data_IF_626384724005
#
_entry.id   IF_626384724005
#
_cell.length_a   1.000
_cell.length_b   1.000
_cell.length_c   1.000
_cell.angle_alpha   90.00
_cell.angle_beta   90.00
_cell.angle_gamma   90.00
#
_symmetry.space_group_name_H-M   'P 1'
#
loop_
_entity.id
_entity.type
_entity.pdbx_description
1 polymer ?
#
# COMPACT_ATOMS: atom_id res chain seq x y z
N UNK A 1 -17.05 -11.54 14.61
CA UNK A 1 -16.67 -11.59 16.27
C UNK A 1 -17.17 -12.25 17.63
N UNK A 2 -16.32 -13.97 17.50
CA UNK A 2 -16.66 -14.75 18.72
C UNK A 2 -15.75 -13.99 19.88
N UNK A 3 -16.37 -13.45 20.83
CA UNK A 3 -15.66 -13.35 22.79
C UNK A 3 -16.37 -14.67 23.59
N UNK A 4 -15.43 -15.15 23.72
CA UNK A 4 -15.57 -16.12 24.69
C UNK A 4 -14.61 -15.82 25.85
N UNK A 5 -16.06 -15.78 26.91
CA UNK A 5 -14.80 -16.04 28.50
C UNK A 5 -14.26 -17.53 28.56
N UNK A 6 -13.25 -17.96 28.33
CA UNK A 6 -12.44 -18.84 28.66
C UNK A 6 -11.10 -18.99 29.73
N UNK A 7 -10.72 -19.88 30.52
CA UNK A 7 -9.36 -20.37 30.92
C UNK A 7 -8.41 -21.14 30.30
N UNK A 8 -8.70 -21.15 28.79
CA UNK A 8 -8.12 -22.60 28.16
C UNK A 8 -6.71 -22.03 27.77
N UNK A 9 -5.46 -22.30 27.39
CA UNK A 9 -4.41 -22.10 27.15
C UNK A 9 -4.41 -21.19 25.71
N UNK A 10 -3.26 -20.86 25.08
CA UNK A 10 -3.09 -20.19 23.79
C UNK A 10 -2.86 -21.75 23.08
N UNK A 11 -2.87 -22.86 23.69
CA UNK A 11 -1.96 -23.77 22.37
C UNK A 11 -3.40 -24.15 21.93
N UNK A 12 -4.77 -24.16 22.67
CA UNK A 12 -6.27 -24.71 22.21
C UNK A 12 -6.56 -23.66 21.15
N UNK A 13 -5.99 -22.22 20.53
CA UNK A 13 -6.28 -21.80 19.65
C UNK A 13 -5.95 -21.95 18.13
N UNK A 14 -5.00 -22.63 18.22
CA UNK A 14 -4.79 -23.17 16.26
C UNK A 14 -5.61 -24.04 15.77
N UNK A 15 -6.22 -24.45 16.43
CA UNK A 15 -7.53 -25.52 16.06
C UNK A 15 -8.54 -25.00 15.71
N UNK A 16 -8.50 -23.18 15.82
CA UNK A 16 -9.87 -22.52 15.37
C UNK A 16 -9.51 -22.55 14.32
N UNK A 17 -8.45 -21.99 13.91
CA UNK A 17 -8.09 -21.14 12.42
C UNK A 17 -7.09 -22.16 11.52
N UNK A 18 -7.78 -22.06 10.51
CA UNK A 18 -7.28 -22.23 9.10
C UNK A 18 -5.49 -22.16 8.57
N UNK A 19 -4.88 -21.43 8.73
CA UNK A 19 -4.41 -21.11 8.16
C UNK A 19 -3.00 -21.52 9.05
N UNK A 20 -1.45 -21.75 8.11
CA UNK A 20 -0.61 -22.09 8.54
C UNK A 20 0.54 -21.48 9.31
N UNK A 21 -0.06 -19.94 9.94
CA UNK A 21 0.63 -19.29 10.84
C UNK A 21 -0.69 -18.20 11.57
N UNK A 22 -0.37 -18.47 13.15
CA UNK A 22 -1.02 -17.65 13.66
C UNK A 22 -0.58 -16.93 14.43
N UNK A 23 -0.89 -15.18 14.36
CA UNK A 23 -0.54 -14.40 15.38
C UNK A 23 -0.97 -14.36 16.42
N UNK A 24 -0.94 -14.64 17.82
CA UNK A 24 -1.11 -14.13 19.18
C UNK A 24 -0.21 -13.16 19.94
N UNK A 25 -1.18 -12.29 20.61
CA UNK A 25 -0.84 -11.55 21.51
C UNK A 25 -1.16 -11.33 23.23
N UNK A 26 -0.91 -10.93 24.08
CA UNK A 26 -1.29 -10.72 25.28
C UNK A 26 -1.72 -8.78 25.12
N UNK A 27 -2.99 -8.90 25.76
CA UNK A 27 -3.24 -7.26 26.28
C UNK A 27 -3.53 -7.04 27.33
N UNK A 28 -3.10 -5.89 27.70
CA UNK A 28 -3.45 -5.17 29.11
C UNK A 28 -2.89 -5.90 30.34
N UNK A 29 -1.16 -6.39 29.79
CA UNK A 29 -0.74 -7.47 31.15
C UNK A 29 -1.30 -8.85 31.11
N UNK A 30 -2.29 -8.95 30.29
CA UNK A 30 -2.91 -10.36 30.58
C UNK A 30 -3.88 -10.62 30.75
N UNK A 31 -4.68 -9.52 30.68
CA UNK A 31 -5.98 -9.15 30.91
C UNK A 31 -6.76 -9.76 29.93
N UNK A 32 -6.34 -9.65 28.79
CA UNK A 32 -6.87 -10.30 27.17
C UNK A 32 -6.35 -11.35 26.80
N UNK A 33 -6.07 -12.19 25.67
CA UNK A 33 -4.97 -12.68 25.08
C UNK A 33 -6.23 -12.29 23.60
N UNK A 34 -5.39 -12.05 22.64
CA UNK A 34 -6.18 -12.06 20.68
C UNK A 34 -5.51 -13.08 19.97
N UNK A 35 -5.99 -13.61 19.13
CA UNK A 35 -5.49 -14.51 17.72
C UNK A 35 -6.28 -14.32 16.94
N UNK A 36 -5.73 -14.48 15.45
CA UNK A 36 -5.99 -14.26 14.60
C UNK A 36 -5.07 -15.01 13.34
N UNK A 37 -5.12 -15.54 12.02
CA UNK A 37 -4.36 -15.64 11.14
C UNK A 37 -4.69 -14.78 9.99
N UNK A 38 -5.00 -14.01 9.63
CA UNK A 38 -5.89 -13.38 9.01
C UNK A 38 -6.22 -13.39 8.18
N UNK A 39 -6.71 -14.86 7.86
CA UNK A 39 -7.03 -15.51 6.74
C UNK A 39 -8.52 -15.81 6.26
N UNK A 40 -9.06 -15.13 5.54
CA UNK A 40 -10.10 -15.66 5.15
C UNK A 40 -10.70 -17.02 4.88
N UNK A 41 -11.97 -17.35 5.67
CA UNK A 41 -12.60 -18.99 5.80
C UNK A 41 -13.35 -19.10 4.02
N UNK A 42 -13.95 -20.17 4.30
CA UNK A 42 -14.69 -20.48 3.52
C UNK A 42 -15.74 -19.71 2.92
N UNK A 43 -16.17 -18.73 3.56
CA UNK A 43 -17.41 -17.74 3.70
C UNK A 43 -17.02 -16.53 3.42
N UNK A 44 -15.78 -16.19 3.69
CA UNK A 44 -15.08 -14.66 3.21
C UNK A 44 -14.95 -14.16 4.43
N UNK A 45 -15.04 -14.70 5.67
CA UNK A 45 -14.54 -13.95 7.72
C UNK A 45 -13.38 -14.07 7.56
N UNK A 46 -12.37 -13.05 8.04
CA UNK A 46 -11.51 -13.58 8.78
C UNK A 46 -11.97 -13.80 10.03
N UNK A 47 -11.26 -14.23 11.08
CA UNK A 47 -11.64 -14.75 12.65
C UNK A 47 -10.23 -13.79 13.29
N UNK A 48 -10.68 -12.93 13.97
CA UNK A 48 -10.28 -12.47 15.40
C UNK A 48 -11.07 -13.69 16.77
N UNK A 49 -9.93 -14.16 17.55
CA UNK A 49 -10.97 -14.41 18.73
C UNK A 49 -10.17 -13.87 20.09
N UNK A 50 -10.93 -13.17 20.79
CA UNK A 50 -10.71 -12.28 22.00
C UNK A 50 -11.23 -13.12 23.10
N UNK A 51 -10.15 -13.61 24.30
CA UNK A 51 -10.20 -14.36 24.94
C UNK A 51 -9.77 -13.42 26.76
N UNK A 52 -11.49 -12.67 26.70
CA UNK A 52 -11.07 -12.04 27.85
C UNK A 52 -11.17 -12.48 28.74
N UNK A 53 -10.52 -12.28 29.87
CA UNK A 53 -10.18 -12.97 31.61
C UNK A 53 -10.54 -11.59 32.81
N UNK A 54 -10.24 -10.40 32.63
CA UNK A 54 -10.94 -9.46 33.94
C UNK A 54 -10.51 -8.11 32.79
N UNK A 55 -10.78 -7.90 31.65
CA UNK A 55 -10.91 -6.69 31.24
C UNK A 55 -12.27 -5.80 31.97
N UNK A 56 -12.55 -4.63 32.28
CA UNK A 56 -13.92 -4.39 31.98
C UNK A 56 -14.53 -4.38 31.01
N UNK A 57 -16.45 -4.29 31.03
CA UNK A 57 -16.93 -3.65 29.93
C UNK A 57 -16.23 -2.48 28.89
N UNK A 58 -15.65 -1.95 28.96
CA UNK A 58 -15.31 -0.50 28.45
C UNK A 58 -14.28 -1.22 27.85
N UNK A 59 -13.59 -1.16 28.31
CA UNK A 59 -12.16 -2.19 27.51
C UNK A 59 -12.04 -2.98 26.61
N UNK A 60 -13.11 -3.56 27.26
CA UNK A 60 -13.30 -5.34 26.54
C UNK A 60 -14.63 -4.56 24.92
N UNK A 61 -14.93 -3.84 25.13
CA UNK A 61 -15.57 -2.55 23.79
C UNK A 61 -14.60 -1.98 23.22
N UNK A 62 -13.71 -1.28 23.57
CA UNK A 62 -12.45 -0.81 23.46
C UNK A 62 -11.63 -1.23 22.09
N UNK A 63 -11.08 -2.45 23.11
CA UNK A 63 -10.45 -3.38 22.26
C UNK A 63 -11.07 -4.46 21.24
N UNK A 64 -12.52 -4.27 21.03
CA UNK A 64 -13.05 -5.27 20.02
C UNK A 64 -12.91 -4.16 18.90
N UNK A 65 -13.65 -2.55 19.13
CA UNK A 65 -13.55 -1.78 18.00
C UNK A 65 -12.09 -1.80 17.65
N UNK A 66 -11.23 -1.79 18.04
CA UNK A 66 -9.70 -1.41 17.74
C UNK A 66 -9.28 -2.52 16.65
N UNK A 67 -9.71 -4.09 16.76
CA UNK A 67 -9.66 -5.05 16.38
C UNK A 67 -10.10 -5.14 15.23
N UNK A 68 -11.35 -4.67 15.13
CA UNK A 68 -12.36 -4.38 13.66
C UNK A 68 -11.55 -3.30 12.80
N UNK A 69 -11.18 -2.28 13.46
CA UNK A 69 -10.11 -1.12 12.69
C UNK A 69 -9.20 -1.62 11.99
N UNK A 70 -8.89 -2.46 12.70
CA UNK A 70 -7.13 -2.79 12.18
C UNK A 70 -7.70 -3.60 10.79
N UNK A 71 -8.66 -4.69 11.13
CA UNK A 71 -8.67 -5.85 10.22
C UNK A 71 -9.76 -4.72 8.41
N UNK A 72 -10.26 -3.60 8.82
CA UNK A 72 -10.82 -2.65 8.26
C UNK A 72 -10.26 -2.03 7.40
N UNK A 73 -9.13 -1.56 8.09
CA UNK A 73 -7.79 -0.32 7.31
C UNK A 73 -7.21 -1.24 7.10
N UNK A 74 -6.75 -2.47 7.16
CA UNK A 74 -5.82 -3.84 6.75
C UNK A 74 -6.03 -3.58 5.09
N UNK A 75 -8.01 -4.45 5.06
CA UNK A 75 -8.02 -4.23 3.87
C UNK A 75 -8.11 -3.53 2.90
N UNK A 76 -8.40 -2.20 3.44
CA UNK A 76 -8.54 -1.02 2.73
C UNK A 76 -7.54 -0.51 2.32
N UNK A 77 -5.90 -0.43 3.16
CA UNK A 77 -5.00 -0.43 2.46
C UNK A 77 -3.99 -1.63 1.69
N UNK A 78 -4.45 -2.90 1.47
CA UNK A 78 -4.27 -3.45 0.50
C UNK A 78 -5.09 -3.42 -0.74
N UNK A 79 -6.25 -2.72 -1.19
CA UNK A 79 -7.17 -2.03 -2.44
C UNK A 79 -5.85 -1.23 -3.03
N UNK A 80 -4.97 -1.10 -2.90
CA UNK A 80 -3.79 -0.32 -3.50
C UNK A 80 -3.19 -1.02 -4.40
N UNK A 81 -2.58 -2.07 -3.84
CA UNK A 81 -1.89 -3.39 -4.44
C UNK A 81 -1.93 -3.25 -5.94
N UNK A 82 -3.49 -3.56 -6.57
CA UNK A 82 -3.89 -4.30 -7.70
C UNK A 82 -3.64 -2.51 -8.56
N UNK A 83 -3.87 -1.80 -7.79
CA UNK A 83 -4.18 -0.21 -8.73
C UNK A 83 -2.71 0.07 -9.19
N UNK A 84 -1.14 -0.40 -7.98
CA UNK A 84 0.15 -0.30 -8.46
C UNK A 84 0.52 -1.03 -9.36
N UNK A 85 -0.12 -2.24 -9.34
CA UNK A 85 0.17 -3.54 -9.91
C UNK A 85 0.34 -3.22 -11.85
N UNK A 86 -1.08 -2.72 -11.52
CA UNK A 86 -1.92 -2.53 -13.50
C UNK A 86 -0.89 -0.92 -13.94
N UNK A 87 -0.71 0.08 -13.30
CA UNK A 87 0.55 1.21 -13.16
C UNK A 87 1.97 0.50 -13.88
N UNK A 88 2.76 -0.23 -13.09
CA UNK A 88 3.74 -1.02 -13.54
C UNK A 88 4.32 -0.70 -14.81
N UNK A 89 3.62 -1.39 -15.62
CA UNK A 89 3.68 -1.83 -17.00
C UNK A 89 3.73 -0.43 -17.63
N UNK A 90 3.54 0.56 -17.86
CA UNK A 90 3.13 1.72 -18.72
C UNK A 90 4.25 2.39 -17.81
N UNK A 91 4.60 2.30 -16.42
CA UNK A 91 5.23 3.32 -15.92
C UNK A 91 6.48 2.25 -16.48
N UNK A 92 7.27 1.40 -16.60
CA UNK A 92 8.65 0.92 -17.13
C UNK A 92 9.05 0.99 -18.59
N UNK A 93 7.64 0.95 -19.21
CA UNK A 93 7.86 1.51 -21.20
C UNK A 93 8.20 2.74 -21.26
N UNK A 94 7.52 3.47 -20.57
CA UNK A 94 8.35 4.83 -20.32
C UNK A 94 9.48 4.98 -20.25
N UNK A 95 9.88 5.09 -19.00
CA UNK A 95 10.91 4.62 -18.28
C UNK A 95 12.11 4.01 -19.69
N UNK A 96 11.97 3.05 -19.98
CA UNK A 96 12.89 2.26 -21.43
C UNK A 96 12.46 3.03 -22.80
N UNK A 97 11.76 4.20 -22.74
CA UNK A 97 11.22 4.70 -23.65
C UNK A 97 12.10 5.95 -23.53
N UNK A 98 11.99 6.80 -22.94
CA UNK A 98 12.51 8.24 -22.56
C UNK A 98 14.03 8.11 -22.85
N UNK A 99 14.95 7.45 -22.34
CA UNK A 99 16.40 7.75 -23.08
C UNK A 99 16.57 7.77 -24.39
N UNK A 100 15.52 7.16 -25.14
CA UNK A 100 15.42 6.94 -26.76
C UNK A 100 15.53 8.24 -27.18
N UNK A 101 14.35 8.65 -26.62
CA UNK A 101 14.07 10.29 -26.72
C UNK A 101 14.75 11.09 -26.51
N UNK A 102 15.27 11.18 -25.42
CA UNK A 102 16.55 12.14 -25.32
C UNK A 102 17.82 12.21 -26.22
N UNK A 103 17.89 10.58 -26.47
CA UNK A 103 19.13 10.83 -27.77
C UNK A 103 18.57 11.17 -28.63
N UNK A 104 17.61 11.27 -29.45
CA UNK A 104 17.03 11.60 -30.67
C UNK A 104 17.02 13.16 -30.69
N UNK A 105 16.77 13.79 -29.32
CA UNK A 105 16.81 15.05 -29.37
C UNK A 105 18.12 15.75 -29.39
N UNK A 106 19.20 15.38 -29.05
CA UNK A 106 20.75 15.34 -29.40
C UNK A 106 21.13 15.24 -30.68
N UNK A 107 21.12 14.00 -31.00
CA UNK A 107 21.18 13.91 -32.77
C UNK A 107 20.06 14.51 -33.85
N UNK A 108 19.04 14.58 -33.73
CA UNK A 108 18.20 14.96 -34.92
C UNK A 108 18.25 16.39 -34.14
N UNK A 109 18.14 17.71 -35.49
CA UNK A 109 18.05 18.74 -35.49
C UNK A 109 17.31 19.56 -36.25
N UNK A 110 16.35 20.53 -36.36
CA UNK A 110 15.58 21.25 -36.91
C UNK A 110 14.13 21.18 -36.64
N UNK A 111 13.31 22.38 -37.09
CA UNK A 111 11.98 22.30 -36.19
C UNK A 111 11.05 21.01 -36.43
N UNK A 112 10.97 20.53 -37.82
CA UNK A 112 10.40 18.86 -38.01
C UNK A 112 10.74 18.18 -37.08
N UNK A 113 11.80 17.74 -36.56
CA UNK A 113 12.26 16.71 -36.25
C UNK A 113 11.93 17.45 -34.52
N UNK A 114 12.59 18.46 -34.15
CA UNK A 114 11.80 18.71 -32.19
C UNK A 114 10.40 18.86 -32.18
N UNK A 115 9.63 19.22 -33.39
CA UNK A 115 7.99 19.11 -33.01
C UNK A 115 6.84 17.53 -32.78
N UNK A 116 8.04 16.21 -34.00
CA UNK A 116 7.64 15.14 -33.93
C UNK A 116 7.62 14.26 -32.07
N UNK A 117 8.90 15.03 -31.77
CA UNK A 117 9.37 14.48 -30.44
C UNK A 117 8.55 15.48 -29.46
N UNK A 118 8.15 16.49 -29.37
CA UNK A 118 7.13 17.42 -28.67
C UNK A 118 5.98 16.51 -28.51
N UNK A 119 5.66 16.26 -29.90
CA UNK A 119 4.47 15.09 -29.84
C UNK A 119 4.34 14.15 -29.04
N UNK A 120 5.12 13.35 -29.39
CA UNK A 120 5.78 12.04 -28.65
C UNK A 120 5.41 12.65 -27.09
N UNK A 121 6.34 13.30 -26.60
CA UNK A 121 6.22 13.82 -25.20
C UNK A 121 4.77 13.74 -24.95
N UNK A 122 4.74 14.88 -25.54
CA UNK A 122 3.25 14.53 -25.13
C UNK A 122 2.02 13.77 -25.04
N UNK A 123 2.04 12.87 -25.87
CA UNK A 123 1.14 11.26 -26.32
C UNK A 123 1.85 11.10 -24.47
N UNK A 124 3.28 10.38 -24.47
CA UNK A 124 3.49 9.65 -22.63
C UNK A 124 2.93 10.71 -21.88
N UNK A 125 3.17 12.21 -21.84
CA UNK A 125 2.74 12.92 -20.74
C UNK A 125 1.04 12.51 -20.57
N UNK A 126 0.31 12.33 -21.18
CA UNK A 126 -1.11 12.21 -21.30
C UNK A 126 -1.33 10.65 -21.18
N UNK A 127 -0.59 9.95 -21.12
CA UNK A 127 -0.82 8.40 -21.32
C UNK A 127 -0.67 8.93 -19.09
N UNK A 128 0.59 9.12 -18.92
CA UNK A 128 1.24 9.04 -17.34
C UNK A 128 0.17 9.32 -16.85
N UNK A 129 -0.81 11.18 -16.88
CA UNK A 129 -1.56 11.44 -16.28
C UNK A 129 -3.15 10.75 -16.45
N UNK A 130 -3.01 10.26 -17.34
CA UNK A 130 -4.55 9.62 -17.52
C UNK A 130 -4.18 8.07 -16.28
N UNK A 131 -3.22 7.42 -16.19
CA UNK A 131 -3.35 6.42 -15.64
C UNK A 131 -2.75 6.95 -14.52
N UNK A 132 -2.36 8.18 -13.72
CA UNK A 132 -2.09 8.86 -12.68
C UNK A 132 -3.87 8.93 -11.70
N UNK A 133 -4.24 9.88 -12.64
CA UNK A 133 -5.82 10.44 -12.28
C UNK A 133 -6.47 8.98 -11.49
N UNK A 134 -6.35 8.03 -11.96
CA UNK A 134 -7.23 6.84 -11.48
C UNK A 134 -6.47 6.25 -10.24
N UNK A 135 -5.27 6.56 -10.02
CA UNK A 135 -4.29 5.85 -9.45
C UNK A 135 -4.04 6.61 -7.55
N UNK A 136 -3.89 7.61 -8.24
CA UNK A 136 -3.48 8.86 -7.30
C UNK A 136 -4.41 8.83 -5.96
N UNK A 137 -5.43 8.92 -5.79
CA UNK A 137 -6.72 8.73 -4.91
C UNK A 137 -6.49 7.95 -4.20
N UNK A 138 -6.01 6.09 -5.19
CA UNK A 138 -6.36 4.85 -4.53
C UNK A 138 -4.94 5.13 -3.89
N UNK A 139 -3.95 5.21 -4.17
CA UNK A 139 -2.51 4.93 -3.66
C UNK A 139 -2.55 6.20 -2.24
N UNK A 140 -2.90 7.25 -2.61
CA UNK A 140 -3.07 7.88 -1.23
C UNK A 140 -3.97 7.65 -0.05
N UNK A 141 -4.92 7.23 -0.11
CA UNK A 141 -6.09 6.19 0.09
C UNK A 141 -5.26 5.32 1.22
N UNK A 142 -4.96 4.20 0.25
CA UNK A 142 -3.68 3.30 0.73
C UNK A 142 -2.87 3.85 1.79
N UNK A 143 -1.71 4.56 1.37
CA UNK A 143 -0.85 5.35 2.80
C UNK A 143 -1.90 5.90 3.95
N UNK A 144 -2.51 6.55 3.75
CA UNK A 144 -3.52 7.00 4.81
C UNK A 144 -4.13 5.53 5.76
N UNK A 145 -4.85 4.32 5.18
CA UNK A 145 -5.22 3.32 6.20
C UNK A 145 -3.93 3.21 6.87
N UNK A 146 -3.00 2.87 5.74
CA UNK A 146 -1.67 1.99 6.78
C UNK A 146 -1.29 2.50 7.46
N UNK A 147 -1.15 3.35 7.85
CA UNK A 147 -0.52 4.85 8.91
C UNK A 147 -1.77 4.48 9.85
N UNK A 148 -2.94 4.50 10.00
CA UNK A 148 -4.50 4.08 10.76
C UNK A 148 -3.92 2.44 11.31
N UNK A 149 -3.70 1.79 10.24
CA UNK A 149 -3.38 0.11 10.76
C UNK A 149 -2.02 0.31 12.49
N UNK A 150 -1.71 1.12 11.59
CA UNK A 150 -0.21 1.00 12.46
C UNK A 150 -0.52 2.12 14.14
N UNK A 151 -1.17 2.59 14.02
CA UNK A 151 -1.70 3.61 14.92
C UNK A 151 -2.99 2.91 16.04
N UNK A 152 -3.66 1.26 15.54
CA UNK A 152 -4.41 0.80 15.95
C UNK A 152 -3.50 0.08 16.73
N UNK A 153 -2.58 -0.71 15.82
CA UNK A 153 -1.60 -1.83 16.42
C UNK A 153 -1.28 -0.93 17.38
N UNK A 154 -0.16 -0.24 17.89
CA UNK A 154 0.29 0.93 19.07
C UNK A 154 -0.69 0.91 20.08
N UNK A 155 -2.03 1.27 19.78
CA UNK A 155 -2.80 1.69 20.94
C UNK A 155 -3.29 0.29 21.37
N UNK A 156 -3.25 -0.84 20.68
CA UNK A 156 -3.74 -2.26 21.64
C UNK A 156 -2.54 -2.46 22.98
N UNK A 157 -1.34 -2.57 22.83
CA UNK A 157 -0.45 -2.20 23.99
C UNK A 157 0.01 -3.66 23.85
N UNK A 158 0.07 -4.75 22.44
CA UNK A 158 0.08 -5.58 22.92
C UNK A 158 1.62 -6.29 23.41
N UNK A 159 1.47 -7.78 24.15
CA UNK A 159 2.89 -8.30 24.91
C UNK A 159 2.95 -9.69 24.24
N UNK A 160 3.84 -9.78 23.73
CA UNK A 160 4.65 -11.02 23.17
C UNK A 160 3.96 -12.42 24.00
N UNK A 161 3.76 -13.65 23.32
CA UNK A 161 3.42 -14.92 24.03
C UNK A 161 4.44 -15.75 23.32
N UNK A 162 5.15 -16.74 24.41
CA UNK A 162 6.13 -17.66 23.85
C UNK A 162 5.66 -18.15 22.13
N UNK A 163 6.59 -18.26 21.01
CA UNK A 163 5.63 -19.02 20.10
C UNK A 163 5.23 -18.32 19.08
N UNK A 164 4.71 -17.49 19.23
CA UNK A 164 3.48 -16.61 18.51
C UNK A 164 3.75 -15.51 17.90
N UNK A 165 3.55 -14.74 16.92
CA UNK A 165 4.21 -13.40 16.27
C UNK A 165 2.86 -12.61 17.03
N UNK A 166 3.64 -11.51 17.27
CA UNK A 166 2.41 -10.51 17.82
C UNK A 166 1.47 -9.85 16.42
N UNK A 167 0.41 -9.33 16.62
CA UNK A 167 -0.52 -8.72 15.48
C UNK A 167 0.68 -8.20 14.91
N UNK A 168 1.38 -7.00 15.46
CA UNK A 168 2.30 -5.81 14.86
C UNK A 168 3.47 -6.63 14.01
N UNK A 169 3.88 -7.27 14.80
CA UNK A 169 4.98 -8.50 13.76
C UNK A 169 5.06 -9.13 12.50
N UNK A 170 3.75 -9.70 12.48
CA UNK A 170 2.75 -10.56 11.63
C UNK A 170 2.25 -9.56 10.74
N UNK A 171 1.29 -8.25 10.37
CA UNK A 171 1.05 -7.40 9.91
C UNK A 171 2.22 -6.23 9.11
N UNK A 172 3.47 -6.65 10.14
CA UNK A 172 3.97 -5.91 9.00
C UNK A 172 4.81 -6.43 8.31
N UNK A 173 5.37 -7.76 8.48
CA UNK A 173 5.72 -8.64 7.44
C UNK A 173 4.87 -8.53 6.44
N UNK A 174 3.75 -8.57 5.88
CA UNK A 174 2.81 -9.21 5.49
C UNK A 174 2.34 -7.44 4.18
N UNK A 175 1.93 -6.72 5.15
CA UNK A 175 2.02 -5.42 4.66
C UNK A 175 2.69 -4.46 3.81
N UNK A 176 3.96 -4.63 4.31
CA UNK A 176 5.04 -3.63 4.92
C UNK A 176 5.58 -4.24 2.76
N UNK A 177 5.57 -5.25 2.20
CA UNK A 177 6.09 -5.13 0.80
C UNK A 177 4.92 -4.73 -0.16
N UNK A 178 3.78 -4.84 0.42
CA UNK A 178 2.78 -4.56 -0.22
C UNK A 178 2.83 -2.62 -0.64
N UNK A 179 2.97 -2.13 0.65
CA UNK A 179 2.91 -0.70 0.89
C UNK A 179 4.21 -0.04 0.26
N UNK A 180 5.07 -1.15 0.25
CA UNK A 180 6.28 -0.53 -0.53
C UNK A 180 6.52 -0.12 -2.16
N UNK A 181 5.50 -1.11 -2.85
CA UNK A 181 5.60 -1.46 -4.07
C UNK A 181 4.11 -0.21 -4.58
N UNK A 182 3.33 -0.19 -3.23
CA UNK A 182 2.34 1.22 -4.16
C UNK A 182 3.20 2.49 -3.85
N UNK A 183 3.76 2.74 -2.83
CA UNK A 183 5.18 3.85 -2.87
C UNK A 183 6.21 3.93 -3.70
N UNK A 184 7.18 3.24 -4.34
CA UNK A 184 7.28 3.13 -5.12
C UNK A 184 7.05 2.95 -6.38
N UNK A 185 5.77 2.76 -7.25
CA UNK A 185 5.08 3.19 -8.29
C UNK A 185 4.84 4.81 -8.25
N UNK A 186 4.12 5.06 -7.24
CA UNK A 186 3.56 6.42 -7.03
C UNK A 186 5.12 7.69 -7.19
N UNK A 187 5.88 7.40 -6.26
CA UNK A 187 7.53 7.74 -6.36
C UNK A 187 7.85 7.67 -8.38
N UNK A 188 8.40 6.65 -8.57
CA UNK A 188 8.52 6.48 -9.99
C UNK A 188 6.97 7.06 -11.02
N UNK A 189 6.33 7.52 -10.42
CA UNK A 189 5.34 8.36 -11.48
C UNK A 189 5.35 9.43 -11.71
N UNK A 190 5.64 10.32 -10.36
CA UNK A 190 6.41 11.12 -10.00
C UNK A 190 7.34 12.02 -10.53
N UNK A 191 8.62 10.99 -10.36
CA UNK A 191 9.75 11.19 -10.91
C UNK A 191 9.59 11.43 -12.62
N UNK A 192 8.96 10.71 -13.30
CA UNK A 192 8.78 10.57 -14.67
C UNK A 192 7.95 11.34 -15.18
N UNK A 193 6.68 11.94 -14.62
CA UNK A 193 6.20 13.64 -14.59
C UNK A 193 6.69 14.61 -14.90
N UNK A 194 8.08 14.43 -13.80
CA UNK A 194 8.61 15.64 -14.02
C UNK A 194 10.05 15.77 -14.75
N UNK A 195 10.34 14.75 -15.61
CA UNK A 195 11.23 14.50 -16.16
C UNK A 195 11.00 14.66 -17.62
N UNK A 196 9.80 14.51 -18.05
CA UNK A 196 8.74 14.54 -19.23
C UNK A 196 8.50 15.93 -19.21
N UNK A 197 7.94 16.71 -18.07
CA UNK A 197 7.84 18.11 -18.05
C UNK A 197 8.70 18.94 -18.75
N UNK A 198 10.02 18.88 -17.95
CA UNK A 198 11.35 19.71 -18.50
C UNK A 198 11.84 19.63 -19.79
N UNK A 199 11.81 18.37 -20.54
CA UNK A 199 12.38 17.91 -21.72
C UNK A 199 11.39 18.71 -22.48
N UNK A 200 9.84 18.08 -22.45
CA UNK A 200 8.96 19.37 -23.22
C UNK A 200 9.39 20.80 -23.21
N UNK A 201 9.65 21.39 -21.88
CA UNK A 201 9.84 22.79 -21.68
C UNK A 201 10.90 23.39 -22.74
N UNK A 202 12.45 22.36 -22.71
CA UNK A 202 13.44 22.83 -23.50
C UNK A 202 13.30 22.25 -25.02
N UNK A 203 12.25 21.70 -25.05
CA UNK A 203 12.17 21.50 -27.00
C UNK A 203 11.55 22.33 -27.36
N UNK A 204 10.20 23.11 -26.08
CA UNK A 204 9.48 24.12 -26.72
C UNK A 204 10.35 25.48 -27.33
N UNK A 205 11.34 25.56 -26.33
CA UNK A 205 11.91 26.75 -25.92
C UNK A 205 12.91 26.84 -27.66
N UNK A 206 13.60 25.55 -27.63
CA UNK A 206 14.14 25.01 -28.89
C UNK A 206 13.28 25.70 -29.99
N UNK A 207 12.31 25.14 -29.97
CA UNK A 207 11.56 25.75 -31.75
C UNK A 207 10.91 26.62 -31.91
N UNK A 208 10.32 27.69 -30.40
CA UNK A 208 10.55 28.67 -29.99
C UNK A 208 11.86 29.47 -31.24
N UNK A 209 12.88 29.48 -30.77
CA UNK A 209 14.07 30.22 -31.06
C UNK A 209 14.24 30.25 -32.50
N UNK A 210 14.47 28.54 -33.16
CA UNK A 210 14.33 28.49 -34.49
C UNK A 210 13.22 28.80 -35.11
N UNK A 211 12.09 29.25 -34.85
CA UNK A 211 11.57 29.56 -35.26
C UNK A 211 11.49 31.39 -35.64
N UNK A 212 11.99 32.39 -34.65
CA UNK A 212 12.79 33.48 -34.89
C UNK A 212 13.80 33.70 -35.34
N UNK A 213 14.46 32.74 -36.25
CA UNK A 213 15.70 32.97 -36.89
C UNK A 213 15.73 32.62 -38.12
#
# INVERSE_FOLDING_TARGET
LHLRQSSKPPEAFAQLFAGPALAAASIDEGRATIGSDFTADAFGFVRILVVDRTLSPESAGALTQRLLEIETYRMLALLGLPAAQRLSPSIRRIEDELPSLLLSMERERGIAADRALLDRLTAIATELETGSSESLFRLGATRAYHELVRARLDSIRESRIPHHSTFTSFLSRRLTPAMRTCATVEQRQASLSDKIARVAELLRTRVDIELES
#
